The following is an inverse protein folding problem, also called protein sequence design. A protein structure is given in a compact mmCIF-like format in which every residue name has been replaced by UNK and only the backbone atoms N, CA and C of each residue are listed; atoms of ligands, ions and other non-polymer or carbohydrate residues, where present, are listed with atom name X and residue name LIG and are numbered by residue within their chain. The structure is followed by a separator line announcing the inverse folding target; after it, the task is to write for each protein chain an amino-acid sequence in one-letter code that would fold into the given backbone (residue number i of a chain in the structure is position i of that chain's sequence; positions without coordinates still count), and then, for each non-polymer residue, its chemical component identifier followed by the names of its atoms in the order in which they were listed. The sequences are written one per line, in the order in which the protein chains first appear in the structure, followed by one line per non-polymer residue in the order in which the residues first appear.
data_IF_942888803010
#
_entry.id   IF_942888803010
#
_cell.length_a   1.000
_cell.length_b   1.000
_cell.length_c   1.000
_cell.angle_alpha   90.00
_cell.angle_beta   90.00
_cell.angle_gamma   90.00
#
_symmetry.space_group_name_H-M   'P 1'
#
loop_
_entity.id
_entity.type
_entity.pdbx_description
1 polymer ?
#
# COMPACT_ATOMS: atom_id res chain seq x y z
N UNK A 1 -16.29 17.16 5.33
CA UNK A 1 -15.49 17.04 4.10
C UNK A 1 -15.99 14.76 4.33
N UNK A 2 -16.02 14.47 3.01
CA UNK A 2 -16.25 13.14 2.36
C UNK A 2 -14.69 12.83 1.98
N UNK A 3 -14.16 11.94 2.51
CA UNK A 3 -13.39 11.00 2.40
C UNK A 3 -13.58 9.94 1.06
N UNK A 4 -12.82 10.28 -0.19
CA UNK A 4 -12.95 9.27 -1.38
C UNK A 4 -12.07 8.05 -1.19
N UNK A 5 -12.75 7.39 -2.52
CA UNK A 5 -11.76 5.93 -3.07
C UNK A 5 -10.77 6.60 -3.09
N UNK A 6 -9.69 5.92 -3.09
CA UNK A 6 -8.20 6.30 -3.79
C UNK A 6 -8.27 5.47 -5.20
N UNK A 7 -7.07 6.69 -5.87
CA UNK A 7 -7.32 6.58 -7.54
C UNK A 7 -5.92 6.31 -7.48
N UNK A 8 -5.13 6.62 -6.37
CA UNK A 8 -3.20 6.46 -6.35
C UNK A 8 -2.67 5.65 -5.83
N UNK A 9 -1.70 5.62 -5.80
CA UNK A 9 -0.72 4.93 -4.66
C UNK A 9 0.71 5.78 -4.73
N UNK A 10 0.87 6.71 -4.08
CA UNK A 10 2.01 7.41 -4.31
C UNK A 10 3.42 7.47 -3.10
N UNK A 11 4.20 6.63 -3.38
CA UNK A 11 5.36 6.21 -2.40
C UNK A 11 5.91 8.18 -2.24
N UNK A 12 6.54 8.16 -0.51
CA UNK A 12 6.95 9.07 -0.58
C UNK A 12 7.98 9.15 0.26
N UNK A 13 9.19 9.78 0.20
CA UNK A 13 10.44 10.21 0.64
C UNK A 13 10.54 10.02 1.87
N UNK A 14 11.84 10.31 2.32
CA UNK A 14 11.30 10.61 4.49
C UNK A 14 11.11 11.86 4.74
N UNK A 15 10.83 13.20 3.81
CA UNK A 15 10.46 14.12 3.71
C UNK A 15 8.93 14.21 3.79
N UNK A 16 8.37 13.05 3.41
CA UNK A 16 6.80 13.36 2.79
C UNK A 16 6.52 13.51 1.57
N UNK A 17 7.57 13.88 0.71
CA UNK A 17 7.30 13.96 -0.83
C UNK A 17 6.80 13.00 -2.00
N UNK A 18 6.39 12.82 -2.64
CA UNK A 18 5.80 11.75 -3.73
C UNK A 18 7.00 11.86 -4.62
N UNK A 19 8.18 10.68 -4.67
CA UNK A 19 8.69 10.32 -5.81
C UNK A 19 8.10 9.23 -6.71
N UNK A 20 7.31 8.31 -6.28
CA UNK A 20 6.74 7.74 -7.61
C UNK A 20 5.56 7.32 -7.01
N UNK A 21 4.13 7.19 -8.44
CA UNK A 21 3.03 7.27 -8.43
C UNK A 21 2.83 6.04 -8.92
N UNK A 22 1.31 5.01 -8.59
CA UNK A 22 1.09 3.99 -9.54
C UNK A 22 -0.47 4.45 -9.53
N UNK A 23 -1.21 4.01 -10.65
CA UNK A 23 -2.61 4.44 -10.68
C UNK A 23 -3.02 2.72 -10.48
N UNK A 24 -4.26 2.91 -9.50
CA UNK A 24 -4.96 2.02 -9.17
C UNK A 24 -6.20 1.72 -10.02
N UNK A 25 -6.65 2.63 -11.01
CA UNK A 25 -7.65 2.30 -11.43
C UNK A 25 -7.16 0.83 -12.84
N UNK A 26 -8.72 0.21 -13.24
CA UNK A 26 -8.28 -0.55 -14.44
C UNK A 26 -8.22 -1.51 -13.58
N UNK A 27 -7.81 -2.43 -12.49
CA UNK A 27 -7.59 -3.35 -11.98
C UNK A 27 -8.00 -3.72 -10.66
N UNK A 28 -8.65 -4.75 -10.00
CA UNK A 28 -9.85 -4.65 -8.58
C UNK A 28 -8.52 -5.40 -7.65
N UNK A 29 -6.98 -6.07 -8.20
CA UNK A 29 -6.14 -6.44 -7.30
C UNK A 29 -4.86 -6.13 -7.82
N UNK A 30 -4.24 -4.95 -6.68
CA UNK A 30 -3.02 -4.84 -6.79
C UNK A 30 -1.93 -5.54 -5.72
N UNK A 31 -0.79 -6.09 -6.88
CA UNK A 31 -0.02 -6.60 -5.87
C UNK A 31 0.95 -5.96 -5.40
N UNK A 32 1.84 -5.66 -4.18
CA UNK A 32 2.65 -5.12 -3.52
C UNK A 32 3.33 -6.05 -3.57
N UNK A 33 5.26 -5.39 -3.63
CA UNK A 33 5.89 -6.12 -3.29
C UNK A 33 7.43 -5.62 -4.26
N UNK A 34 8.37 -6.82 -4.52
CA UNK A 34 9.52 -6.54 -5.13
C UNK A 34 9.61 -7.55 -5.99
N UNK A 35 10.39 -7.01 -6.95
CA UNK A 35 10.64 -8.13 -8.01
C UNK A 35 12.02 -9.45 -7.73
N UNK A 36 11.63 -10.51 -7.92
CA UNK A 36 12.53 -11.38 -7.59
C UNK A 36 11.91 -12.76 -7.97
N UNK A 37 11.11 -12.81 -8.48
CA UNK A 37 10.65 -14.50 -8.73
C UNK A 37 9.30 -14.86 -9.82
N UNK A 38 9.50 -14.28 -10.84
CA UNK A 38 8.91 -14.32 -12.03
C UNK A 38 7.22 -14.15 -11.11
N UNK A 39 6.90 -13.37 -10.29
CA UNK A 39 5.74 -12.78 -10.03
C UNK A 39 5.08 -11.59 -11.06
N UNK A 40 4.38 -11.81 -11.25
CA UNK A 40 3.50 -10.04 -11.50
C UNK A 40 3.55 -9.51 -10.32
N UNK A 41 4.06 -8.18 -10.43
CA UNK A 41 3.77 -6.87 -9.36
C UNK A 41 3.11 -5.80 -10.21
N UNK A 42 2.06 -5.34 -9.32
CA UNK A 42 1.53 -3.97 -9.85
C UNK A 42 1.85 -2.54 -9.02
N UNK A 43 2.52 -2.90 -8.10
CA UNK A 43 2.88 -1.76 -7.08
C UNK A 43 4.31 -2.46 -6.71
N UNK A 44 5.74 -2.12 -8.25
CA UNK A 44 6.85 -2.58 -7.69
C UNK A 44 7.55 -1.71 -6.79
N UNK A 45 7.94 -2.38 -5.69
CA UNK A 45 8.62 -1.22 -4.52
C UNK A 45 10.56 -1.64 -4.80
N UNK A 46 11.00 -2.47 -5.69
CA UNK A 46 12.23 -2.86 -5.92
C UNK A 46 13.66 -1.81 -6.14
N UNK A 47 13.11 -0.97 -6.34
CA UNK A 47 14.17 0.37 -6.28
C UNK A 47 13.83 1.41 -4.79
N UNK A 48 12.82 1.59 -4.15
CA UNK A 48 12.72 1.87 -3.25
C UNK A 48 13.68 1.70 -2.29
N UNK A 49 14.23 2.74 -1.15
CA UNK A 49 15.49 3.04 -0.24
C UNK A 49 15.50 1.62 1.06
N UNK A 50 13.85 1.37 1.15
CA UNK A 50 14.08 0.09 2.21
C UNK A 50 13.34 -1.12 1.11
N UNK A 51 13.78 -1.67 -0.08
CA UNK A 51 13.44 -2.59 -0.56
C UNK A 51 13.61 -3.91 0.21
N UNK A 52 15.00 -4.23 0.68
CA UNK A 52 15.43 -5.25 1.59
C UNK A 52 14.40 -5.72 2.92
N UNK A 53 13.72 -4.75 3.19
CA UNK A 53 12.53 -5.07 3.82
C UNK A 53 11.38 -5.84 3.69
N UNK A 54 11.06 -5.37 2.47
CA UNK A 54 10.04 -5.71 1.28
C UNK A 54 10.09 -7.47 0.72
N UNK A 55 9.14 -7.90 1.31
CA UNK A 55 8.75 -9.57 0.29
C UNK A 55 8.63 -8.87 -0.74
N UNK A 56 8.76 -10.41 -1.65
CA UNK A 56 8.71 -10.24 -3.10
C UNK A 56 6.92 -10.28 -3.50
N UNK A 57 6.06 -10.60 -2.46
CA UNK A 57 4.79 -10.43 -2.68
C UNK A 57 4.34 -10.23 -1.43
N UNK A 58 4.32 -9.12 -0.77
CA UNK A 58 4.49 -8.52 0.75
C UNK A 58 2.81 -8.44 0.97
N UNK A 59 2.03 -7.17 0.24
CA UNK A 59 0.54 -7.35 0.44
C UNK A 59 -0.06 -6.95 -1.03
N UNK A 60 -1.33 -7.03 -0.40
CA UNK A 60 -2.30 -6.72 -1.92
C UNK A 60 -3.09 -5.66 -1.41
N UNK A 61 -3.32 -4.71 -2.54
CA UNK A 61 -5.01 -3.71 -2.38
C UNK A 61 -5.94 -4.83 -3.17
N UNK A 62 -6.73 -4.89 -2.45
CA UNK A 62 -8.31 -5.29 -3.92
C UNK A 62 -9.14 -4.43 -3.58
N UNK A 63 -10.20 -4.30 -4.84
CA UNK A 63 -11.37 -3.24 -4.84
C UNK A 63 -12.41 -4.05 -4.66
N UNK A 64 -13.10 -3.53 -3.76
CA UNK A 64 -14.61 -4.81 -3.71
C UNK A 64 -15.49 -3.29 -2.76
N UNK A 65 -16.78 -3.51 -3.16
CA UNK A 65 -17.65 -3.14 -2.84
C UNK A 65 -17.71 -1.91 -2.42
N UNK A 66 -17.10 -1.19 -4.02
CA UNK A 66 -16.85 0.26 -4.01
C UNK A 66 -15.72 0.97 -3.27
N UNK A 67 -15.09 0.10 -2.57
CA UNK A 67 -14.03 0.51 -1.83
C UNK A 67 -12.78 -0.32 -1.74
N UNK A 68 -11.59 -0.17 -1.35
CA UNK A 68 -10.72 -0.74 -1.41
C UNK A 68 -10.01 -1.13 -0.05
N UNK A 69 -9.43 -2.22 0.20
CA UNK A 69 -9.16 -2.93 1.11
C UNK A 69 -7.48 -3.35 1.08
N UNK A 70 -6.43 -3.48 2.15
CA UNK A 70 -5.46 -3.83 2.25
C UNK A 70 -5.04 -5.24 2.96
N UNK A 71 -4.46 -6.03 2.48
CA UNK A 71 -4.50 -7.75 3.14
C UNK A 71 -3.02 -7.46 3.53
N UNK A 72 -2.13 -7.87 3.92
CA UNK A 72 -0.93 -8.26 4.51
C UNK A 72 -0.85 -10.18 4.15
N UNK A 73 0.14 -10.12 2.94
CA UNK A 73 0.28 -11.52 2.54
C UNK A 73 1.35 -12.28 3.76
N UNK A 74 0.95 -12.43 4.87
CA UNK A 74 1.82 -12.86 5.63
C UNK A 74 3.81 -12.59 5.51
N UNK A 75 3.72 -11.36 5.18
CA UNK A 75 4.80 -10.73 5.07
C UNK A 75 6.17 -10.43 6.59
N UNK A 76 7.11 -10.80 6.15
CA UNK A 76 7.88 -10.95 7.29
C UNK A 76 8.23 -9.38 7.83
N UNK A 77 7.98 -8.37 7.81
CA UNK A 77 8.13 -6.90 8.50
C UNK A 77 6.95 -6.20 8.73
N UNK A 78 5.83 -6.95 7.61
CA UNK A 78 4.40 -6.10 8.12
C UNK A 78 3.75 -5.32 7.56
N UNK A 79 2.53 -4.88 7.81
CA UNK A 79 1.83 -4.08 6.77
C UNK A 79 0.99 -2.89 8.18
N UNK A 80 1.05 -1.74 8.15
CA UNK A 80 0.33 -0.89 8.48
C UNK A 80 -0.34 0.50 7.82
N UNK A 81 -1.11 0.87 8.48
CA UNK A 81 -2.16 1.72 7.85
C UNK A 81 -2.28 3.16 9.02
N UNK A 82 -1.67 3.85 8.27
CA UNK A 82 -2.37 5.52 9.06
C UNK A 82 -3.54 6.03 8.59
N UNK A 83 -4.46 6.31 9.74
CA UNK A 83 -5.97 6.56 8.96
C UNK A 83 -6.11 8.26 8.90
N UNK A 84 -6.48 8.45 7.77
CA UNK A 84 -6.50 9.88 7.42
C UNK A 84 -7.78 10.90 8.80
N UNK A 85 -8.75 9.69 9.05
CA UNK A 85 -9.83 9.94 9.54
C UNK A 85 -9.35 10.61 11.39
N UNK A 86 -8.36 9.69 11.99
CA UNK A 86 -8.03 9.91 13.53
C UNK A 86 -6.44 9.85 13.17
N UNK A 87 -5.51 9.78 12.16
CA UNK A 87 -4.16 10.12 12.03
C UNK A 87 -3.73 8.98 12.95
N UNK A 88 -4.17 7.79 13.47
CA UNK A 88 -3.64 6.81 14.17
C UNK A 88 -3.38 5.82 13.32
N UNK A 89 -2.33 4.81 13.51
CA UNK A 89 -1.60 3.90 12.87
C UNK A 89 -2.25 2.01 13.42
N UNK A 90 -2.78 1.28 12.65
CA UNK A 90 -3.35 0.45 12.95
C UNK A 90 -2.45 -0.96 11.90
N UNK A 91 -2.35 -1.73 12.49
CA UNK A 91 -1.44 -3.34 12.04
C UNK A 91 -2.57 -3.62 11.11
N UNK A 92 -1.70 -4.26 10.13
CA UNK A 92 -2.70 -4.99 9.34
C UNK A 92 -2.58 -6.49 9.61
N UNK A 93 -3.26 -7.45 10.32
CA UNK A 93 -3.06 -8.67 10.92
C UNK A 93 -4.07 -9.23 10.47
N UNK A 94 -4.30 -10.50 10.24
CA UNK A 94 -5.18 -11.86 9.47
C UNK A 94 -6.65 -11.14 8.96
N UNK A 95 -6.83 -10.21 8.78
CA UNK A 95 -8.31 -9.72 7.96
C UNK A 95 -7.85 -8.51 7.27
N UNK A 96 -8.51 -8.32 5.85
CA UNK A 96 -7.81 -7.19 5.47
C UNK A 96 -8.79 -5.71 6.08
N UNK A 97 -7.87 -5.02 5.38
CA UNK A 97 -8.19 -3.47 6.30
C UNK A 97 -8.55 -2.25 4.87
N UNK A 98 -10.33 -2.06 5.66
CA UNK A 98 -10.50 -0.91 4.60
C UNK A 98 -9.33 0.48 4.58
N UNK A 99 -9.63 0.96 3.26
CA UNK A 99 -8.34 2.34 3.26
C UNK A 99 -9.26 3.35 1.88
N UNK A 100 -9.12 4.27 2.63
CA UNK A 100 -9.49 5.81 1.76
C UNK A 100 -8.64 6.52 1.56
N UNK A 101 -8.70 7.70 0.14
CA UNK A 101 -8.01 8.64 -0.04
C UNK A 101 -7.18 9.28 1.21
N UNK A 102 -5.94 9.32 1.43
CA UNK A 102 -5.81 10.40 2.25
C UNK A 102 -4.92 9.53 3.79
N UNK A 103 -5.31 8.13 3.87
CA UNK A 103 -4.50 7.19 4.34
C UNK A 103 -3.35 6.76 3.94
N UNK A 104 -2.25 6.13 4.46
CA UNK A 104 -0.74 6.00 4.69
C UNK A 104 -0.67 4.74 4.64
N UNK A 105 -0.45 3.64 3.81
CA UNK A 105 0.26 2.65 3.97
C UNK A 105 1.17 2.22 3.63
N UNK A 106 2.08 1.80 5.26
CA UNK A 106 3.02 1.20 5.36
C UNK A 106 3.42 -0.45 5.14
N UNK A 107 4.70 -0.56 4.02
CA UNK A 107 4.72 -1.24 3.45
C UNK A 107 6.28 -2.09 4.15
N UNK A 108 5.97 -2.23 5.03
CA UNK A 108 7.72 -1.85 6.08
C UNK A 108 7.80 -0.82 6.50
N UNK A 109 8.98 -0.07 5.82
CA UNK A 109 9.21 1.30 6.35
C UNK A 109 9.07 1.88 5.12
N UNK A 110 8.47 1.68 3.84
CA UNK A 110 7.58 2.23 2.94
C UNK A 110 6.53 2.89 2.89
N UNK A 111 6.49 4.17 2.77
CA UNK A 111 4.94 4.43 2.88
C UNK A 111 4.57 5.20 0.93
N UNK A 112 2.90 4.72 1.23
CA UNK A 112 2.64 4.98 0.43
C UNK A 112 1.43 5.69 0.63
N UNK A 113 1.14 6.79 0.13
CA UNK A 113 0.31 7.39 0.26
C UNK A 113 -0.55 7.47 -0.96
N UNK A 114 -2.02 7.00 -0.16
CA UNK A 114 -3.29 6.70 -1.36
C UNK A 114 -4.05 7.94 -1.38
N UNK A 115 -4.39 8.41 -2.25
CA UNK A 115 -4.59 9.48 -3.05
C UNK A 115 -5.81 9.65 -4.20
#
# INVERSE_FOLDING_TARGET
TLIGVASKADMLDEEGKPIRSWDLQGKVSQIIGKAGQDQELDIDLSDCEYSSFIDFQHAVLNYCLDQWYVEDLNSQNGVKVRKVEDGECYRVIHRPCKVVAGDILYIANTKLLLT
#
